data_IF_779229210046
#
_entry.id   IF_779229210046
#
_cell.length_a   1.000
_cell.length_b   1.000
_cell.length_c   1.000
_cell.angle_alpha   90.00
_cell.angle_beta   90.00
_cell.angle_gamma   90.00
#
_symmetry.space_group_name_H-M   'P 1'
#
loop_
_entity.id
_entity.type
_entity.pdbx_description
1 polymer ?
#
# COMPACT_ATOMS: atom_id res chain seq x y z
N UNK A 1 36.90 -13.57 28.59
CA UNK A 1 36.79 -12.63 27.37
C UNK A 1 36.11 -13.19 26.20
N UNK A 2 35.11 -13.81 26.25
CA UNK A 2 34.56 -13.78 24.88
C UNK A 2 33.03 -14.01 24.73
N UNK A 3 31.89 -13.71 25.73
CA UNK A 3 30.78 -12.76 25.54
C UNK A 3 30.65 -11.80 25.52
N UNK A 4 30.94 -10.58 25.10
CA UNK A 4 30.84 -9.43 24.90
C UNK A 4 30.91 -8.96 23.78
N UNK A 5 31.49 -9.65 22.70
CA UNK A 5 31.62 -9.61 21.43
C UNK A 5 30.49 -9.95 20.67
N UNK A 6 29.83 -11.20 20.52
CA UNK A 6 28.52 -11.18 20.23
C UNK A 6 27.64 -10.20 20.53
N UNK A 7 27.41 -9.84 21.53
CA UNK A 7 26.41 -9.13 22.39
C UNK A 7 26.44 -7.70 21.24
N UNK A 8 27.19 -6.89 20.87
CA UNK A 8 27.50 -6.00 20.09
C UNK A 8 27.37 -6.20 18.49
N UNK A 9 27.55 -7.66 17.88
CA UNK A 9 27.34 -7.92 16.66
C UNK A 9 25.72 -8.12 16.35
N UNK A 10 25.26 -8.86 17.70
CA UNK A 10 24.03 -8.84 17.10
C UNK A 10 22.96 -8.08 17.17
N UNK A 11 23.20 -6.35 18.01
CA UNK A 11 22.75 -5.25 18.22
C UNK A 11 22.96 -4.68 16.81
N UNK A 12 24.38 -4.38 16.24
CA UNK A 12 24.90 -4.06 15.10
C UNK A 12 23.18 -4.47 13.89
N UNK A 13 23.59 -6.04 13.41
CA UNK A 13 22.95 -6.29 12.44
C UNK A 13 21.35 -6.27 12.63
N UNK A 14 20.87 -6.13 13.73
CA UNK A 14 19.69 -6.18 13.81
C UNK A 14 19.28 -4.56 13.19
N UNK A 15 19.82 -3.66 14.02
CA UNK A 15 19.43 -2.04 13.63
C UNK A 15 19.74 -1.58 12.23
N UNK A 16 20.74 -2.82 11.21
CA UNK A 16 20.60 -2.22 9.77
C UNK A 16 19.12 -3.12 9.01
N UNK A 17 18.96 -4.30 9.31
CA UNK A 17 17.82 -4.74 8.90
C UNK A 17 16.55 -4.12 9.42
N UNK A 18 16.22 -3.10 10.48
CA UNK A 18 15.11 -2.62 11.18
C UNK A 18 14.95 -1.44 10.11
N UNK A 19 16.20 -0.04 9.72
CA UNK A 19 16.37 0.41 9.00
C UNK A 19 15.60 0.14 7.18
N UNK A 20 16.24 -0.86 6.92
CA UNK A 20 16.13 -1.01 5.49
C UNK A 20 14.84 -1.62 5.60
N UNK A 21 14.01 -2.20 6.19
CA UNK A 21 12.36 -2.38 6.59
C UNK A 21 11.73 -0.93 6.22
N UNK A 22 12.30 0.30 7.10
CA UNK A 22 11.55 1.45 7.62
C UNK A 22 12.00 2.06 5.66
N UNK A 23 13.35 2.46 5.43
CA UNK A 23 13.75 3.12 4.19
C UNK A 23 13.10 2.37 3.10
N UNK A 24 12.93 0.87 2.58
CA UNK A 24 12.20 0.46 1.63
C UNK A 24 11.18 0.70 1.67
N UNK A 25 9.79 0.87 2.89
CA UNK A 25 8.74 1.40 3.02
C UNK A 25 8.03 2.54 2.70
N UNK A 26 8.89 3.56 3.11
CA UNK A 26 9.13 5.03 2.65
C UNK A 26 9.78 5.03 1.50
N UNK A 27 10.10 3.99 0.35
CA UNK A 27 10.73 4.50 -0.85
C UNK A 27 9.35 3.80 -1.83
N UNK A 28 8.90 2.75 -1.21
CA UNK A 28 6.94 2.30 -1.95
C UNK A 28 6.31 3.43 -1.65
N UNK A 29 6.46 3.52 -0.62
CA UNK A 29 4.59 5.07 -0.30
C UNK A 29 5.00 5.93 -1.24
N UNK A 30 6.84 6.41 -1.33
CA UNK A 30 6.59 7.52 -2.15
C UNK A 30 6.54 7.27 -3.83
N UNK A 31 6.88 5.76 -4.14
CA UNK A 31 6.35 5.46 -5.19
C UNK A 31 5.11 5.17 -5.89
N UNK A 32 4.43 5.24 -4.87
CA UNK A 32 2.84 4.91 -5.42
C UNK A 32 2.13 6.19 -5.28
N UNK A 33 3.12 7.14 -4.48
CA UNK A 33 2.00 8.81 -4.03
C UNK A 33 2.34 9.10 -5.68
N UNK A 34 3.35 8.86 -6.39
CA UNK A 34 4.36 9.72 -7.49
C UNK A 34 3.24 8.71 -8.96
N UNK A 35 2.66 7.71 -8.70
CA UNK A 35 2.66 6.85 -10.03
C UNK A 35 1.09 5.87 -9.83
N UNK A 36 0.74 6.05 -8.78
CA UNK A 36 -1.43 5.92 -9.27
C UNK A 36 -2.21 7.13 -9.21
N UNK A 37 -1.59 8.60 -9.06
CA UNK A 37 -2.60 9.57 -9.26
C UNK A 37 -2.83 9.65 -10.96
N UNK A 38 -1.52 8.89 -11.56
CA UNK A 38 -1.45 9.27 -12.88
C UNK A 38 -2.42 8.19 -13.89
N UNK A 39 -2.23 6.57 -13.47
CA UNK A 39 -3.49 5.75 -13.49
C UNK A 39 -4.43 5.94 -13.18
N UNK A 40 -4.72 6.32 -11.88
CA UNK A 40 -6.16 6.68 -11.22
C UNK A 40 -6.71 7.86 -12.23
N UNK A 41 -6.25 8.84 -12.92
CA UNK A 41 -6.84 9.93 -13.70
C UNK A 41 -7.06 9.25 -15.30
N UNK A 42 -6.60 8.51 -15.77
CA UNK A 42 -6.53 7.67 -16.74
C UNK A 42 -7.36 6.73 -16.57
N UNK A 43 -7.86 6.39 -15.74
CA UNK A 43 -9.07 5.24 -15.36
C UNK A 43 -10.30 6.14 -15.40
N UNK A 44 -10.12 7.37 -14.57
CA UNK A 44 -11.66 8.30 -14.55
C UNK A 44 -11.92 8.70 -15.84
N UNK A 45 -10.57 9.31 -16.70
CA UNK A 45 -11.09 9.68 -18.22
C UNK A 45 -11.42 8.61 -18.86
N UNK A 46 -10.88 7.67 -19.10
CA UNK A 46 -11.20 6.15 -19.67
C UNK A 46 -12.56 5.90 -19.99
N UNK A 47 -12.88 5.57 -18.48
CA UNK A 47 -14.55 5.52 -17.67
C UNK A 47 -15.88 6.56 -18.49
N UNK A 48 -15.39 7.72 -18.30
CA UNK A 48 -16.01 8.74 -19.47
C UNK A 48 -16.06 8.62 -20.55
N UNK A 49 -15.00 8.69 -21.14
CA UNK A 49 -14.62 8.13 -22.40
C UNK A 49 -15.35 6.53 -23.18
N UNK A 50 -15.80 6.12 -22.42
CA UNK A 50 -16.70 4.54 -22.86
C UNK A 50 -18.24 5.06 -22.59
N UNK A 51 -18.43 6.12 -21.67
CA UNK A 51 -20.06 6.22 -21.82
C UNK A 51 -20.36 7.61 -22.95
N UNK A 52 -19.31 8.39 -23.27
CA UNK A 52 -19.70 9.21 -24.34
C UNK A 52 -18.87 8.93 -25.48
N UNK A 53 -18.79 7.55 -25.95
CA UNK A 53 -18.36 6.99 -27.13
C UNK A 53 -19.40 6.82 -28.14
N UNK A 54 -19.25 7.66 -29.18
CA UNK A 54 -20.03 8.03 -30.75
C UNK A 54 -19.67 6.73 -31.66
N UNK A 55 -18.99 6.34 -31.32
CA UNK A 55 -19.41 4.91 -31.92
C UNK A 55 -17.86 3.65 -31.16
N UNK A 56 -18.06 2.79 -32.41
CA UNK A 56 -17.35 1.52 -31.60
C UNK A 56 -16.02 1.35 -31.86
N UNK A 57 -14.98 2.23 -32.57
CA UNK A 57 -14.17 2.17 -32.82
C UNK A 57 -13.39 2.87 -30.93
N UNK A 58 -13.92 4.57 -31.09
CA UNK A 58 -13.91 4.90 -29.89
C UNK A 58 -13.90 4.46 -28.16
N UNK A 59 -15.37 3.51 -28.47
CA UNK A 59 -15.53 3.09 -27.15
C UNK A 59 -14.48 1.87 -27.21
N UNK A 60 -14.28 0.66 -27.79
CA UNK A 60 -13.08 -0.26 -27.76
C UNK A 60 -11.89 0.34 -27.24
N UNK A 61 -11.70 1.58 -27.94
CA UNK A 61 -10.04 2.14 -27.51
C UNK A 61 -10.47 2.62 -26.25
N UNK A 62 -11.46 3.35 -25.13
CA UNK A 62 -12.08 4.05 -24.36
C UNK A 62 -11.82 2.93 -23.48
N UNK A 63 -12.27 1.50 -23.59
CA UNK A 63 -12.55 0.35 -22.88
C UNK A 63 -11.21 -0.34 -22.52
N UNK A 64 -10.34 -0.55 -23.83
CA UNK A 64 -8.77 -0.58 -23.59
C UNK A 64 -8.08 0.15 -22.87
N UNK A 65 -8.08 1.09 -22.56
CA UNK A 65 -7.98 1.98 -21.41
C UNK A 65 -8.09 2.19 -20.01
N UNK A 66 -9.39 1.98 -20.17
CA UNK A 66 -9.83 1.94 -19.08
C UNK A 66 -9.29 0.43 -18.42
N UNK A 67 -9.38 -0.56 -18.86
CA UNK A 67 -8.70 -2.17 -18.39
C UNK A 67 -7.10 -1.52 -18.15
N UNK A 68 -6.40 -1.17 -18.68
CA UNK A 68 -4.98 -0.72 -18.73
C UNK A 68 -4.59 0.10 -17.46
N UNK A 69 -5.42 0.57 -17.27
CA UNK A 69 -5.02 1.87 -16.51
C UNK A 69 -5.67 1.19 -14.80
N UNK A 70 -6.29 0.05 -14.60
CA UNK A 70 -7.34 -0.55 -13.12
C UNK A 70 -5.95 -1.64 -13.03
N UNK A 71 -5.59 -1.99 -14.24
CA UNK A 71 -4.23 -3.43 -14.53
C UNK A 71 -2.61 -2.45 -13.99
N UNK A 72 -3.14 -1.38 -14.39
CA UNK A 72 -1.49 -0.74 -13.51
C UNK A 72 -1.23 -0.37 -12.57
N UNK A 73 -3.12 0.01 -11.55
CA UNK A 73 -2.90 0.19 -10.29
C UNK A 73 -2.96 -1.00 -9.44
N UNK A 74 -3.61 -2.10 -10.12
CA UNK A 74 -3.16 -3.70 -9.61
C UNK A 74 -1.52 -4.24 -9.24
N UNK A 75 -1.29 -3.69 -10.87
CA UNK A 75 0.34 -4.09 -10.81
C UNK A 75 1.40 -3.50 -9.62
N UNK A 76 0.85 -2.18 -9.95
CA UNK A 76 1.46 -1.31 -8.78
C UNK A 76 1.48 -1.43 -7.10
N UNK A 77 0.30 -2.14 -6.86
CA UNK A 77 -0.41 -2.71 -5.61
C UNK A 77 0.51 -4.15 -5.10
N UNK A 78 0.49 -4.89 -6.36
CA UNK A 78 1.33 -6.54 -5.93
C UNK A 78 2.59 -6.00 -6.14
N UNK A 79 3.48 -5.12 -6.88
CA UNK A 79 4.70 -4.97 -6.81
C UNK A 79 5.19 -4.51 -5.45
N UNK A 80 4.22 -2.88 -4.72
CA UNK A 80 4.47 -2.77 -3.85
C UNK A 80 4.40 -3.67 -2.74
N UNK A 81 3.40 -4.53 -2.58
CA UNK A 81 3.59 -6.04 -1.52
C UNK A 81 4.34 -6.72 -1.52
N UNK A 82 5.32 -6.69 -2.65
CA UNK A 82 6.32 -7.48 -2.87
C UNK A 82 7.15 -7.16 -2.00
N UNK A 83 7.87 -6.14 -2.20
CA UNK A 83 9.00 -5.16 -1.92
C UNK A 83 8.75 -5.08 -0.39
N UNK A 84 7.69 -4.47 0.76
CA UNK A 84 7.13 -4.76 1.63
C UNK A 84 7.67 -6.02 2.28
N UNK A 85 6.73 -7.04 2.14
CA UNK A 85 6.98 -8.18 2.29
C UNK A 85 8.38 -8.75 2.70
N UNK A 86 9.49 -8.45 1.13
CA UNK A 86 10.63 -8.86 1.08
C UNK A 86 11.45 -8.60 2.56
N UNK A 87 11.39 -7.33 2.99
CA UNK A 87 11.85 -6.30 3.66
C UNK A 87 11.15 -6.50 5.26
N UNK A 88 10.45 -7.15 5.86
CA UNK A 88 9.44 -7.48 6.71
C UNK A 88 9.66 -8.51 7.08
N UNK A 89 8.61 -9.35 6.52
CA UNK A 89 8.28 -11.16 6.42
C UNK A 89 9.51 -11.97 6.17
N UNK A 90 10.27 -11.01 5.33
CA UNK A 90 11.61 -11.77 4.71
C UNK A 90 12.97 -11.40 5.63
N UNK A 91 12.68 -11.03 5.92
CA UNK A 91 13.65 -10.04 7.22
C UNK A 91 14.58 -11.42 7.96
N UNK A 92 15.89 -11.12 7.75
CA UNK A 92 16.51 -12.09 8.91
C UNK A 92 15.66 -11.77 10.17
N UNK A 93 15.25 -12.75 10.81
CA UNK A 93 14.77 -12.83 12.70
C UNK A 93 13.31 -12.49 12.34
N UNK A 94 12.55 -12.60 10.81
CA UNK A 94 11.45 -12.50 10.63
C UNK A 94 10.73 -10.97 10.68
N UNK A 95 9.27 -10.88 10.95
CA UNK A 95 9.10 -9.29 11.59
C UNK A 95 9.54 -8.93 12.43
N UNK A 96 9.52 -9.51 13.83
CA UNK A 96 10.38 -9.23 14.69
C UNK A 96 11.63 -8.42 14.98
N UNK A 97 12.31 -9.01 14.21
CA UNK A 97 13.97 -8.75 13.61
C UNK A 97 13.92 -7.43 12.73
N UNK A 98 12.70 -7.19 11.81
CA UNK A 98 12.83 -6.10 11.39
C UNK A 98 11.92 -4.79 12.30
N UNK A 99 11.39 -4.99 13.71
CA UNK A 99 10.17 -4.53 13.98
C UNK A 99 11.39 -3.64 15.55
N UNK A 100 12.64 -3.98 15.53
CA UNK A 100 13.66 -4.18 17.02
C UNK A 100 14.58 -3.14 16.23
N UNK A 101 14.98 -2.37 17.49
CA UNK A 101 15.69 -1.27 17.38
C UNK A 101 15.67 0.08 16.27
N UNK A 102 14.38 0.07 16.18
CA UNK A 102 13.78 1.47 15.63
C UNK A 102 14.55 2.44 16.23
N UNK A 103 14.85 3.63 15.66
CA UNK A 103 15.01 4.69 16.38
C UNK A 103 13.82 5.52 16.21
N UNK A 104 13.40 7.01 16.81
CA UNK A 104 12.01 7.74 16.82
C UNK A 104 12.41 8.18 15.78
N UNK A 105 13.61 8.91 14.51
CA UNK A 105 13.54 8.99 13.16
C UNK A 105 12.67 7.86 12.33
N UNK A 106 12.80 6.59 12.79
CA UNK A 106 12.71 5.97 11.91
C UNK A 106 10.68 5.17 12.27
N UNK A 107 10.48 5.91 13.57
CA UNK A 107 8.84 5.59 13.63
C UNK A 107 8.35 6.81 13.07
N UNK A 108 9.17 7.93 12.60
CA UNK A 108 8.10 9.10 12.60
C UNK A 108 8.39 9.25 10.90
N UNK A 109 9.50 8.38 10.28
CA UNK A 109 9.28 8.06 8.63
C UNK A 109 8.83 7.00 8.75
N UNK A 110 8.54 5.85 9.05
CA UNK A 110 7.32 5.38 8.99
C UNK A 110 5.80 5.18 9.12
N UNK A 111 5.64 6.09 10.24
CA UNK A 111 4.25 7.04 10.08
C UNK A 111 3.64 7.74 9.02
N UNK A 112 4.73 8.74 9.03
CA UNK A 112 4.30 9.20 7.45
C UNK A 112 4.55 8.26 6.09
N UNK A 113 5.33 7.70 5.95
CA UNK A 113 5.02 6.20 4.90
C UNK A 113 3.62 5.78 4.73
N UNK A 114 3.20 5.30 6.20
CA UNK A 114 2.37 4.63 6.52
C UNK A 114 0.54 5.37 6.08
N UNK A 115 1.24 6.64 5.84
CA UNK A 115 -0.45 8.16 5.92
C UNK A 115 -0.45 8.12 4.44
N UNK A 116 1.05 8.12 3.30
CA UNK A 116 0.74 8.36 2.23
C UNK A 116 0.73 6.94 1.38
N UNK A 117 0.93 5.77 1.92
CA UNK A 117 -0.23 4.58 1.88
C UNK A 117 -1.72 4.67 1.95
N UNK A 118 -2.07 5.22 3.19
CA UNK A 118 -3.56 5.52 3.18
C UNK A 118 -4.09 6.04 1.53
N UNK A 119 -3.58 7.49 1.66
CA UNK A 119 -3.82 8.63 0.81
C UNK A 119 -4.04 7.62 -0.38
N UNK A 120 -2.99 7.07 -1.03
CA UNK A 120 -3.13 6.77 -1.68
C UNK A 120 -4.67 5.37 -2.40
N UNK A 121 -4.44 4.19 -1.08
CA UNK A 121 -5.76 3.61 -1.01
C UNK A 121 -6.97 4.46 -1.12
N UNK A 122 -7.26 5.83 -0.49
CA UNK A 122 -8.06 6.95 -0.94
C UNK A 122 -8.51 7.32 -2.34
N UNK A 123 -7.20 7.40 -2.84
CA UNK A 123 -6.74 7.72 -3.99
C UNK A 123 -8.18 6.50 -4.95
N UNK A 124 -7.50 5.33 -4.83
CA UNK A 124 -7.78 4.09 -5.48
C UNK A 124 -9.96 4.31 -5.24
N UNK A 125 -10.00 4.50 -3.77
CA UNK A 125 -11.61 3.81 -3.59
C UNK A 125 -12.51 5.78 -4.67
N UNK A 126 -11.71 6.49 -4.64
CA UNK A 126 -12.10 7.74 -5.34
C UNK A 126 -12.19 7.65 -6.59
N UNK A 127 -11.09 6.72 -7.33
CA UNK A 127 -11.57 6.26 -8.81
C UNK A 127 -12.32 5.63 -9.21
N UNK A 128 -12.44 4.67 -7.88
CA UNK A 128 -13.62 3.18 -8.60
C UNK A 128 -14.84 4.35 -8.35
N UNK A 129 -15.59 5.30 -7.30
CA UNK A 129 -16.67 5.54 -7.56
C UNK A 129 -16.85 6.47 -8.48
N UNK A 130 -16.47 6.57 -9.59
CA UNK A 130 -17.08 7.20 -10.76
C UNK A 130 -17.31 5.91 -12.12
N UNK A 131 -16.61 4.94 -11.94
CA UNK A 131 -17.08 3.78 -12.51
C UNK A 131 -18.35 3.16 -12.01
N UNK A 132 -18.33 3.13 -10.83
CA UNK A 132 -19.89 2.51 -10.16
C UNK A 132 -21.09 3.72 -10.51
N UNK A 133 -20.71 4.88 -10.56
CA UNK A 133 -21.55 5.44 -10.77
C UNK A 133 -22.49 6.04 -12.13
N UNK A 134 -20.98 5.96 -12.81
CA UNK A 134 -21.89 5.79 -14.67
C UNK A 134 -22.52 4.60 -14.65
N UNK A 135 -22.22 3.23 -14.14
CA UNK A 135 -22.24 1.76 -14.29
C UNK A 135 -22.26 1.75 -15.97
N UNK A 136 -23.44 1.04 -16.36
CA UNK A 136 -23.61 0.44 -18.22
C UNK A 136 -22.39 0.06 -18.92
N UNK A 137 -21.90 0.30 -19.48
CA UNK A 137 -20.75 -0.05 -20.14
C UNK A 137 -19.39 -0.08 -19.18
N UNK A 138 -19.27 1.30 -18.59
CA UNK A 138 -18.16 1.33 -17.97
C UNK A 138 -18.05 0.35 -16.80
N UNK A 139 -18.89 0.34 -16.08
CA UNK A 139 -18.84 -1.23 -15.43
C UNK A 139 -18.48 -2.18 -15.71
N UNK A 140 -19.31 -2.80 -16.43
CA UNK A 140 -19.14 -4.22 -17.47
C UNK A 140 -18.16 -4.40 -18.18
N UNK A 141 -17.66 -3.31 -18.63
CA UNK A 141 -15.73 -3.71 -18.85
C UNK A 141 -14.94 -3.68 -17.74
N UNK A 142 -15.10 -3.33 -16.95
CA UNK A 142 -14.45 -2.65 -15.46
C UNK A 142 -14.39 -3.83 -14.60
N UNK A 143 -15.75 -4.53 -14.79
CA UNK A 143 -16.17 -5.57 -13.58
C UNK A 143 -14.87 -6.95 -13.24
N UNK A 144 -14.16 -7.00 -14.54
CA UNK A 144 -13.33 -7.99 -13.75
C UNK A 144 -11.81 -7.45 -13.21
N UNK A 145 -11.68 -6.45 -13.35
CA UNK A 145 -10.51 -5.85 -13.11
C UNK A 145 -10.95 -5.03 -12.00
N UNK A 146 -12.13 -4.85 -11.11
CA UNK A 146 -12.23 -3.77 -9.94
C UNK A 146 -12.56 -5.85 -9.51
N UNK A 147 -12.83 -6.57 -9.08
CA UNK A 147 -12.77 -7.82 -8.67
C UNK A 147 -11.69 -8.15 -8.73
N UNK A 148 -10.43 -8.28 -9.20
CA UNK A 148 -9.09 -8.39 -9.03
C UNK A 148 -8.69 -7.41 -7.77
N UNK A 149 -9.10 -5.94 -8.40
CA UNK A 149 -8.66 -4.78 -7.33
C UNK A 149 -8.96 -5.22 -6.02
N UNK A 150 -9.94 -5.66 -6.09
CA UNK A 150 -10.81 -5.88 -4.47
C UNK A 150 -10.07 -7.12 -3.78
N UNK A 151 -9.52 -8.07 -4.33
CA UNK A 151 -9.18 -9.44 -4.39
C UNK A 151 -7.41 -8.97 -3.65
N UNK A 152 -6.75 -7.76 -4.56
CA UNK A 152 -5.37 -6.98 -4.40
C UNK A 152 -5.23 -6.52 -2.73
N UNK A 153 -6.26 -5.52 -2.39
CA UNK A 153 -6.44 -4.86 -1.69
C UNK A 153 -5.36 -5.20 -0.29
N UNK A 154 -6.20 -6.54 0.12
CA UNK A 154 -5.87 -6.93 1.79
C UNK A 154 -4.52 -7.77 1.61
N UNK A 155 -4.23 -8.25 0.87
CA UNK A 155 -2.83 -9.22 0.30
C UNK A 155 -1.63 -8.02 0.25
N UNK A 156 -1.84 -6.93 -0.42
CA UNK A 156 -0.85 -5.49 -0.42
C UNK A 156 -0.66 -5.01 0.77
N UNK A 157 -1.34 -4.67 2.12
CA UNK A 157 -0.96 -4.20 3.33
C UNK A 157 -1.36 -4.89 4.30
N UNK A 158 -1.27 -6.39 3.85
CA UNK A 158 -1.19 -7.42 5.06
C UNK A 158 0.07 -7.40 5.59
N UNK A 159 1.47 -7.39 4.72
CA UNK A 159 2.89 -7.13 5.54
C UNK A 159 3.28 -6.30 6.13
N UNK A 160 2.83 -4.44 5.77
CA UNK A 160 2.77 -3.86 6.52
C UNK A 160 2.22 -4.06 7.86
N UNK A 161 0.84 -4.15 7.79
CA UNK A 161 0.06 -4.14 8.91
C UNK A 161 0.50 -5.10 10.29
N UNK A 162 1.40 -6.87 9.46
CA UNK A 162 1.65 -7.55 10.67
C UNK A 162 3.43 -6.89 10.91
N UNK A 163 3.92 -5.69 9.85
CA UNK A 163 4.99 -5.07 10.84
C UNK A 163 4.67 -4.03 11.56
N UNK A 164 3.86 -3.32 11.62
CA UNK A 164 2.99 -2.28 12.34
C UNK A 164 2.97 -2.47 13.53
N UNK A 165 2.66 -3.82 14.03
CA UNK A 165 1.73 -4.40 15.12
C UNK A 165 2.96 -4.60 16.15
N UNK A 166 4.10 -5.23 15.14
CA UNK A 166 5.46 -5.78 15.81
C UNK A 166 6.07 -4.66 16.53
N UNK A 167 6.00 -3.06 15.78
CA UNK A 167 6.99 -2.10 15.64
C UNK A 167 5.66 -1.67 17.12
N UNK A 168 5.05 -1.70 17.33
CA UNK A 168 3.81 -1.05 18.66
C UNK A 168 4.37 -2.00 19.43
N UNK A 169 4.29 -3.16 19.44
CA UNK A 169 4.45 -4.54 20.43
C UNK A 169 5.60 -3.82 21.36
N UNK A 170 7.02 -3.82 20.50
CA UNK A 170 8.20 -3.80 20.96
C UNK A 170 8.42 -2.64 21.36
N UNK A 171 7.62 -1.22 21.10
CA UNK A 171 7.97 -0.33 21.89
C UNK A 171 6.98 0.10 23.20
N UNK A 172 5.61 -0.50 23.14
CA UNK A 172 4.92 -0.67 24.61
C UNK A 172 5.42 -0.50 25.79
N UNK A 173 5.68 0.89 25.96
CA UNK A 173 5.63 1.37 27.26
C UNK A 173 7.46 2.02 26.94
N UNK A 174 8.02 1.68 26.46
CA UNK A 174 9.37 2.29 25.97
C UNK A 174 10.05 3.82 25.55
N UNK A 175 11.26 3.90 25.30
CA UNK A 175 10.95 5.28 25.27
C UNK A 175 11.27 6.14 23.86
N UNK A 176 10.40 5.77 23.00
CA UNK A 176 10.16 5.62 21.82
C UNK A 176 8.76 6.01 21.39
N UNK A 177 8.28 7.10 20.89
CA UNK A 177 6.69 7.29 20.89
C UNK A 177 6.64 7.03 19.60
N UNK A 178 5.49 5.91 19.84
CA UNK A 178 4.92 5.44 19.17
C UNK A 178 3.29 5.64 18.58
N UNK A 179 2.81 6.92 19.24
CA UNK A 179 0.97 7.09 19.08
C UNK A 179 1.09 7.77 17.83
N UNK A 180 1.85 8.32 16.94
CA UNK A 180 1.60 8.69 15.68
C UNK A 180 1.04 7.65 14.66
N UNK A 181 2.32 6.31 15.09
CA UNK A 181 2.48 5.07 14.36
C UNK A 181 0.69 4.57 14.59
N UNK A 182 0.21 4.59 16.19
CA UNK A 182 -0.68 3.47 16.28
C UNK A 182 -1.74 4.13 15.72
N UNK A 183 -1.81 5.84 15.08
CA UNK A 183 -2.98 6.06 14.74
C UNK A 183 -3.20 6.10 12.92
N UNK A 184 -1.65 5.84 12.57
CA UNK A 184 -1.93 5.61 11.24
C UNK A 184 -1.96 4.31 10.58
N UNK A 185 -1.88 3.18 11.63
CA UNK A 185 -2.12 1.77 11.50
C UNK A 185 -3.62 1.71 11.62
N UNK A 186 -4.25 2.27 12.44
CA UNK A 186 -5.77 2.12 12.21
C UNK A 186 -6.19 2.99 10.69
N UNK A 187 -5.75 4.47 10.61
CA UNK A 187 -6.14 4.76 9.15
C UNK A 187 -5.79 4.15 8.24
N UNK A 188 -5.23 2.99 8.19
CA UNK A 188 -4.95 2.07 6.89
C UNK A 188 -5.92 0.99 7.30
N UNK A 189 -6.27 0.55 7.96
CA UNK A 189 -7.35 -0.49 8.33
C UNK A 189 -8.33 0.03 7.80
N UNK A 190 -8.66 1.30 8.49
CA UNK A 190 -9.85 2.01 7.66
C UNK A 190 -10.44 2.31 6.49
N UNK A 191 -8.84 2.54 5.88
CA UNK A 191 -9.02 3.07 3.96
C UNK A 191 -9.16 1.77 3.65
N UNK A 192 -8.76 0.71 3.75
CA UNK A 192 -8.38 -0.38 3.28
C UNK A 192 -10.48 -1.16 3.21
N UNK A 193 -10.72 -1.57 4.57
CA UNK A 193 -12.13 -1.18 4.79
C UNK A 193 -12.90 -0.17 3.27
N UNK A 194 -12.77 0.82 3.18
CA UNK A 194 -13.29 1.88 2.45
C UNK A 194 -12.98 1.35 1.14
N UNK A 195 -12.23 1.28 0.64
CA UNK A 195 -11.80 0.48 -0.83
C UNK A 195 -12.79 -0.90 -1.13
N UNK A 196 -12.43 -1.63 -0.15
CA UNK A 196 -13.36 -3.12 -0.77
C UNK A 196 -14.55 -2.46 -0.57
N UNK A 197 -14.85 -1.89 0.30
CA UNK A 197 -16.67 -1.78 0.20
C UNK A 197 -17.14 -0.96 -0.62
N UNK A 198 -16.52 0.36 -1.11
CA UNK A 198 -16.36 0.50 -2.66
C UNK A 198 -16.17 -0.43 -3.27
N UNK A 199 -15.60 -0.70 -4.04
CA UNK A 199 -15.75 -2.41 -4.91
C UNK A 199 -16.36 -3.20 -4.19
N UNK A 200 -17.06 -3.35 -3.92
CA UNK A 200 -17.80 -4.57 -3.32
C UNK A 200 -19.40 -3.73 -3.28
N UNK A 201 -19.78 -2.88 -3.87
CA UNK A 201 -21.26 -2.26 -3.76
C UNK A 201 -21.33 -1.87 -4.84
#
# INVERSE_FOLDING_TARGET
MKLSTAITAFGLVSTAWAQTAVDTIATVAANLEETLPQYETAVVASANAVEDAANSVALLAAEAQLVAGLTAIDTALTSAETQIAAVTVGAAGGVTGAATGLTQTDINTLTTATQNIVTALQGISATVTPIYSLGGNAQATAATELAVLAATVQPFVAPLQAYLAAVLQSYAGGSVDVTGLGAAQTALQNAVTSVINTIGA
#
